data_IF_248744084154
#
_entry.id   IF_248744084154
#
_cell.length_a   1.000
_cell.length_b   1.000
_cell.length_c   1.000
_cell.angle_alpha   90.00
_cell.angle_beta   90.00
_cell.angle_gamma   90.00
#
_symmetry.space_group_name_H-M   'P 1'
#
loop_
_entity.id
_entity.type
_entity.pdbx_description
1 polymer ?
#
# COMPACT_ATOMS: atom_id res chain seq x y z
N UNK A 1 -19.30 -70.73 -67.12
CA UNK A 1 -20.31 -71.26 -66.06
C UNK A 1 -19.79 -70.38 -64.29
N UNK A 2 -21.31 -69.97 -64.50
CA UNK A 2 -22.40 -69.46 -63.87
C UNK A 2 -21.62 -69.33 -62.12
N UNK A 3 -22.17 -67.72 -61.91
CA UNK A 3 -23.26 -67.15 -61.31
C UNK A 3 -22.87 -67.20 -59.73
N UNK A 4 -23.43 -66.18 -58.84
CA UNK A 4 -23.96 -65.40 -58.29
C UNK A 4 -24.09 -65.37 -57.01
N UNK A 5 -23.93 -64.04 -56.69
CA UNK A 5 -25.45 -63.17 -55.08
C UNK A 5 -24.40 -62.64 -54.25
N UNK A 6 -24.94 -61.64 -54.15
CA UNK A 6 -25.23 -60.49 -53.10
C UNK A 6 -24.73 -61.29 -51.55
N UNK A 7 -24.93 -60.43 -50.71
CA UNK A 7 -25.19 -60.31 -49.35
C UNK A 7 -24.70 -58.71 -48.70
N UNK A 8 -25.47 -58.01 -49.01
CA UNK A 8 -25.62 -56.54 -47.93
C UNK A 8 -26.12 -56.75 -46.27
N UNK A 9 -25.42 -56.13 -45.76
CA UNK A 9 -25.64 -55.64 -44.27
C UNK A 9 -24.87 -54.41 -43.63
N UNK A 10 -25.64 -53.46 -43.61
CA UNK A 10 -26.00 -53.04 -42.86
C UNK A 10 -25.31 -52.52 -41.26
N UNK A 11 -24.24 -51.46 -41.70
CA UNK A 11 -23.66 -51.13 -40.73
C UNK A 11 -24.93 -50.03 -40.06
N UNK A 12 -25.46 -50.32 -38.87
CA UNK A 12 -26.04 -49.44 -37.89
C UNK A 12 -24.97 -48.69 -36.93
N UNK A 13 -24.83 -47.41 -37.60
CA UNK A 13 -24.37 -46.03 -36.35
C UNK A 13 -24.71 -46.04 -35.31
N UNK A 14 -24.59 -46.21 -34.61
CA UNK A 14 -25.15 -45.58 -32.97
C UNK A 14 -24.60 -44.52 -32.68
N UNK A 15 -25.63 -43.58 -32.54
CA UNK A 15 -25.92 -42.18 -32.36
C UNK A 15 -26.04 -42.16 -30.70
N UNK A 16 -24.33 -41.94 -29.95
CA UNK A 16 -23.96 -41.74 -28.52
C UNK A 16 -22.69 -41.57 -27.69
N UNK A 17 -22.17 -40.40 -28.66
CA UNK A 17 -20.87 -39.76 -28.01
C UNK A 17 -20.67 -38.17 -28.21
N UNK A 18 -22.22 -37.43 -28.40
CA UNK A 18 -21.49 -35.91 -27.96
C UNK A 18 -22.39 -35.50 -27.11
N UNK A 19 -22.82 -36.31 -26.57
CA UNK A 19 -23.37 -35.41 -25.31
C UNK A 19 -22.37 -34.87 -24.21
N UNK A 20 -21.15 -35.26 -24.00
CA UNK A 20 -20.69 -35.39 -22.44
C UNK A 20 -19.77 -34.07 -22.57
N UNK A 21 -18.92 -33.91 -23.64
CA UNK A 21 -18.04 -32.57 -23.87
C UNK A 21 -18.34 -31.48 -23.51
N UNK A 22 -19.53 -30.81 -23.75
CA UNK A 22 -20.00 -29.40 -23.74
C UNK A 22 -20.56 -29.17 -22.29
N UNK A 23 -20.75 -30.23 -21.59
CA UNK A 23 -21.22 -29.85 -19.64
C UNK A 23 -19.81 -29.60 -19.06
N UNK A 24 -18.85 -30.30 -19.62
CA UNK A 24 -17.37 -30.30 -18.92
C UNK A 24 -16.63 -28.63 -19.28
N UNK A 25 -17.04 -28.45 -20.18
CA UNK A 25 -16.37 -27.30 -20.79
C UNK A 25 -17.12 -26.10 -20.05
N UNK A 26 -18.36 -26.07 -19.70
CA UNK A 26 -19.24 -25.02 -19.34
C UNK A 26 -18.78 -24.92 -17.61
N UNK A 27 -18.83 -26.09 -17.21
CA UNK A 27 -18.55 -26.09 -16.06
C UNK A 27 -17.27 -25.56 -15.66
N UNK A 28 -15.92 -26.00 -16.18
CA UNK A 28 -14.67 -25.09 -16.20
C UNK A 28 -14.94 -24.05 -16.41
N UNK A 29 -15.12 -23.33 -17.18
CA UNK A 29 -15.36 -21.63 -17.76
C UNK A 29 -16.32 -21.25 -16.12
N UNK A 30 -17.10 -21.80 -15.94
CA UNK A 30 -17.92 -21.17 -14.65
C UNK A 30 -17.26 -20.61 -13.66
N UNK A 31 -16.33 -21.91 -12.99
CA UNK A 31 -15.55 -21.84 -11.86
C UNK A 31 -14.04 -21.29 -12.10
N UNK A 32 -13.82 -21.14 -13.34
CA UNK A 32 -12.94 -20.26 -13.73
C UNK A 32 -13.25 -18.29 -13.60
N UNK A 33 -14.28 -17.98 -14.14
CA UNK A 33 -14.92 -16.91 -13.87
C UNK A 33 -15.23 -16.63 -12.41
N UNK A 34 -15.81 -17.35 -11.44
CA UNK A 34 -16.02 -17.10 -9.99
C UNK A 34 -14.70 -17.17 -9.58
N UNK A 35 -13.66 -17.76 -10.07
CA UNK A 35 -12.42 -17.82 -9.28
C UNK A 35 -11.75 -16.10 -9.47
N UNK A 36 -11.73 -16.27 -10.74
CA UNK A 36 -11.32 -14.08 -11.05
C UNK A 36 -12.21 -13.24 -10.43
N UNK A 37 -13.35 -13.05 -9.97
CA UNK A 37 -14.42 -12.63 -9.41
C UNK A 37 -13.76 -12.67 -8.07
N UNK A 38 -13.52 -13.38 -7.12
CA UNK A 38 -12.77 -13.76 -6.38
C UNK A 38 -11.44 -12.99 -6.27
N UNK A 39 -10.84 -13.06 -6.80
CA UNK A 39 -9.20 -12.67 -6.86
C UNK A 39 -9.36 -11.36 -6.87
N UNK A 40 -10.31 -10.47 -8.12
CA UNK A 40 -10.14 -9.40 -8.32
C UNK A 40 -11.17 -8.56 -6.94
N UNK A 41 -12.05 -9.10 -6.39
CA UNK A 41 -12.95 -8.55 -4.94
C UNK A 41 -12.01 -8.28 -3.89
N UNK A 42 -11.11 -9.22 -3.38
CA UNK A 42 -9.91 -9.34 -2.64
C UNK A 42 -9.07 -8.24 -2.85
N UNK A 43 -8.84 -8.33 -4.37
CA UNK A 43 -7.83 -6.94 -4.94
C UNK A 43 -8.81 -5.86 -4.33
N UNK A 44 -9.96 -5.51 -4.97
CA UNK A 44 -10.37 -4.34 -4.65
C UNK A 44 -10.95 -4.04 -2.50
N UNK A 45 -10.77 -4.82 -1.85
CA UNK A 45 -10.87 -4.78 -0.95
C UNK A 45 -9.54 -4.04 -0.25
N UNK A 46 -8.78 -4.95 -0.80
CA UNK A 46 -7.04 -4.31 0.09
C UNK A 46 -6.78 -3.06 -0.84
N UNK A 47 -6.93 -2.64 -1.77
CA UNK A 47 -7.11 -1.30 -2.11
C UNK A 47 -7.74 -0.32 -1.61
N UNK A 48 -8.99 -0.65 -1.25
CA UNK A 48 -9.77 0.41 -0.52
C UNK A 48 -9.69 0.15 1.16
N UNK A 49 -8.57 -0.95 2.09
CA UNK A 49 -8.15 -0.51 2.89
C UNK A 49 -7.17 0.43 3.04
N UNK A 50 -5.95 0.07 2.20
CA UNK A 50 -4.54 0.48 1.50
C UNK A 50 -5.02 2.13 1.70
N UNK A 51 -5.97 2.32 0.52
CA UNK A 51 -6.26 4.34 0.23
C UNK A 51 -6.90 4.71 1.71
N UNK A 52 -7.81 4.17 2.76
CA UNK A 52 -8.26 4.38 4.13
C UNK A 52 -7.22 4.37 4.83
N UNK A 53 -6.32 3.65 4.86
CA UNK A 53 -5.22 3.93 5.73
C UNK A 53 -4.11 4.57 5.38
N UNK A 54 -3.83 5.13 4.33
CA UNK A 54 -3.27 6.43 3.74
C UNK A 54 -3.40 7.51 4.03
N UNK A 55 -5.18 7.62 4.03
CA UNK A 55 -5.93 8.85 4.11
C UNK A 55 -6.09 9.16 5.69
N UNK A 56 -5.71 8.50 6.33
CA UNK A 56 -5.98 8.32 8.05
C UNK A 56 -4.12 8.48 8.61
N UNK A 57 -3.32 7.73 7.86
CA UNK A 57 -1.73 8.75 7.74
C UNK A 57 -1.37 10.20 7.56
N UNK A 58 -1.89 9.73 6.39
CA UNK A 58 -1.91 11.54 6.16
C UNK A 58 -2.58 12.46 7.06
N UNK A 59 -3.20 12.72 7.70
CA UNK A 59 -4.05 13.07 9.01
C UNK A 59 -3.35 13.06 10.21
N UNK A 60 -2.50 12.15 10.20
CA UNK A 60 -1.79 12.02 11.49
C UNK A 60 -0.39 12.38 11.25
N UNK A 61 -0.21 12.79 10.26
CA UNK A 61 1.28 13.48 9.78
C UNK A 61 0.66 15.15 9.89
N UNK A 62 -0.12 14.79 9.29
CA UNK A 62 -0.95 16.56 9.42
C UNK A 62 -0.81 17.18 10.84
N UNK A 63 -1.69 16.39 11.38
CA UNK A 63 -1.86 16.78 12.91
C UNK A 63 -0.39 16.79 13.98
N UNK A 64 0.45 16.43 13.57
CA UNK A 64 1.88 15.80 13.85
C UNK A 64 2.89 16.94 13.54
N UNK A 65 2.56 17.64 12.52
CA UNK A 65 3.51 18.97 11.97
C UNK A 65 2.57 20.23 12.42
N UNK A 66 1.04 20.01 12.58
CA UNK A 66 0.11 21.42 13.10
C UNK A 66 0.84 21.52 14.67
N UNK A 67 0.66 20.53 15.16
CA UNK A 67 1.21 20.60 16.46
C UNK A 67 2.88 21.22 17.02
N UNK A 68 3.53 20.46 16.48
CA UNK A 68 4.56 21.49 16.28
C UNK A 68 5.08 22.52 15.72
N UNK A 69 3.86 23.26 14.75
CA UNK A 69 4.46 24.39 14.88
C UNK A 69 3.62 25.28 15.81
N UNK A 70 2.45 24.93 16.25
CA UNK A 70 1.75 25.30 17.34
C UNK A 70 2.79 25.17 18.82
N UNK A 71 3.77 24.50 19.07
CA UNK A 71 4.11 24.04 20.34
C UNK A 71 5.47 25.26 19.91
N UNK A 72 6.09 25.18 19.05
CA UNK A 72 6.67 26.07 18.68
C UNK A 72 8.27 26.09 19.70
N UNK A 73 8.57 24.39 20.06
CA UNK A 73 9.20 24.54 20.79
C UNK A 73 10.75 23.99 20.42
N UNK A 74 11.76 24.68 21.35
CA UNK A 74 13.10 23.95 21.02
C UNK A 74 13.59 22.77 21.23
N UNK A 75 14.33 22.43 19.76
CA UNK A 75 14.35 20.89 19.55
C UNK A 75 13.12 19.75 19.76
N UNK A 76 11.93 19.98 19.76
CA UNK A 76 11.00 18.87 19.50
C UNK A 76 10.58 18.79 17.88
N UNK A 77 11.57 19.44 17.20
CA UNK A 77 11.10 18.78 15.72
C UNK A 77 11.27 17.63 15.41
N UNK A 78 12.49 16.68 16.11
CA UNK A 78 12.74 15.03 16.19
C UNK A 78 11.54 14.75 16.16
N UNK A 79 11.03 14.79 17.46
CA UNK A 79 9.74 14.55 18.06
C UNK A 79 8.45 14.26 17.69
N UNK A 80 8.17 15.40 16.75
CA UNK A 80 7.37 15.70 15.96
C UNK A 80 7.20 14.68 14.85
N UNK A 81 8.40 15.01 14.10
CA UNK A 81 8.56 13.79 12.55
C UNK A 81 8.85 12.39 13.49
N UNK A 82 9.07 12.12 14.25
CA UNK A 82 9.27 10.41 14.55
C UNK A 82 7.68 10.30 15.38
N UNK A 83 6.81 10.80 15.82
CA UNK A 83 5.37 10.63 16.30
C UNK A 83 4.39 10.39 15.19
N UNK A 84 4.76 11.69 13.99
CA UNK A 84 3.31 11.42 12.84
C UNK A 84 3.54 10.31 12.68
N UNK A 85 4.86 9.86 11.72
CA UNK A 85 5.11 8.70 11.43
C UNK A 85 4.73 7.53 11.83
N UNK A 86 4.81 7.56 13.67
CA UNK A 86 4.43 6.58 14.15
C UNK A 86 3.44 6.04 14.49
N UNK A 87 2.46 7.47 14.42
CA UNK A 87 0.99 7.31 14.32
C UNK A 87 0.23 7.13 13.14
N UNK A 88 0.75 7.24 11.96
CA UNK A 88 0.51 6.72 10.40
C UNK A 88 0.79 5.54 10.28
N UNK A 89 1.88 4.62 10.64
CA UNK A 89 2.65 3.29 10.86
C UNK A 89 1.36 2.62 10.99
N UNK A 90 0.70 3.09 12.57
CA UNK A 90 -0.15 2.29 13.16
C UNK A 90 -1.40 1.78 12.53
N UNK A 91 -1.53 3.01 11.34
CA UNK A 91 -2.82 2.62 10.31
C UNK A 91 -2.72 1.33 9.45
N UNK A 92 -1.19 1.00 9.36
CA UNK A 92 -1.34 -0.08 8.42
C UNK A 92 -0.56 0.41 7.15
N UNK A 93 -0.06 -0.88 6.04
CA UNK A 93 0.60 -0.35 5.00
C UNK A 93 0.55 0.84 4.36
N UNK A 94 -0.62 1.08 4.30
CA UNK A 94 -0.79 2.76 3.60
C UNK A 94 -0.80 3.72 3.99
N UNK A 95 -0.55 3.99 5.51
CA UNK A 95 -0.67 4.90 6.32
C UNK A 95 1.23 5.12 6.31
N UNK A 96 1.75 3.29 6.42
CA UNK A 96 3.14 3.47 6.83
C UNK A 96 3.58 4.80 5.43
N UNK A 97 3.21 4.08 4.46
CA UNK A 97 3.51 4.76 2.61
C UNK A 97 3.41 6.13 2.92
N UNK A 98 1.93 6.52 3.28
CA UNK A 98 1.56 8.11 3.19
C UNK A 98 2.51 8.49 4.31
N UNK A 99 3.34 7.90 5.20
CA UNK A 99 3.90 8.75 6.28
C UNK A 99 5.51 9.04 5.28
N UNK A 100 6.07 8.05 4.59
CA UNK A 100 7.25 8.37 3.98
C UNK A 100 7.04 9.28 2.85
N UNK A 101 6.13 8.89 2.22
CA UNK A 101 6.00 10.25 1.07
C UNK A 101 5.92 11.63 1.66
N UNK A 102 5.06 11.68 2.73
CA UNK A 102 4.83 13.26 2.89
C UNK A 102 6.21 13.49 3.45
N UNK A 103 6.90 12.69 4.49
CA UNK A 103 8.33 12.86 4.87
C UNK A 103 9.33 13.20 3.85
N UNK A 104 9.52 12.52 3.14
CA UNK A 104 10.23 12.54 1.52
C UNK A 104 10.07 14.08 1.05
N UNK A 105 8.91 14.63 0.65
CA UNK A 105 8.48 15.71 0.08
C UNK A 105 8.74 16.68 1.10
N UNK A 106 8.34 16.83 2.08
CA UNK A 106 8.74 17.64 2.99
C UNK A 106 10.00 18.49 3.23
N UNK A 107 11.08 17.11 3.73
CA UNK A 107 12.32 16.99 3.89
C UNK A 107 13.26 17.59 2.32
N UNK A 108 12.70 17.44 1.03
CA UNK A 108 12.80 17.62 -0.44
C UNK A 108 12.81 19.21 -0.71
N UNK A 109 11.60 19.67 -0.05
CA UNK A 109 11.12 21.07 -0.27
C UNK A 109 11.57 21.85 0.73
N UNK A 110 12.48 21.29 1.77
CA UNK A 110 13.15 22.51 3.09
C UNK A 110 14.58 22.13 2.33
N UNK A 111 15.08 21.53 2.26
CA UNK A 111 16.40 21.66 1.36
C UNK A 111 16.80 22.30 0.76
N UNK A 112 15.85 22.40 -0.87
CA UNK A 112 15.91 23.33 -1.84
C UNK A 112 15.38 24.67 -1.08
N UNK A 113 14.19 24.93 -0.08
CA UNK A 113 14.53 26.56 0.45
C UNK A 113 15.45 26.76 1.35
N UNK A 114 16.30 25.61 1.67
CA UNK A 114 17.38 26.25 2.66
C UNK A 114 18.42 26.71 1.82
N UNK A 115 18.96 25.99 0.37
CA UNK A 115 19.29 26.38 -0.41
C UNK A 115 19.58 27.81 -1.20
N UNK A 116 18.00 28.49 -1.02
CA UNK A 116 17.75 29.79 -1.83
C UNK A 116 17.92 30.44 -0.26
N UNK A 117 17.73 30.37 0.50
CA UNK A 117 18.07 31.25 1.93
C UNK A 117 19.25 31.43 2.36
N UNK A 118 20.31 30.49 2.17
CA UNK A 118 21.06 30.16 3.27
C UNK A 118 23.09 29.85 2.43
N UNK A 119 22.23 29.54 1.08
CA UNK A 119 23.64 28.77 0.32
C UNK A 119 23.77 27.45 0.96
N UNK A 120 25.02 26.89 -0.08
CA UNK A 120 25.18 25.35 0.73
C UNK A 120 26.09 25.84 2.02
N UNK A 121 25.86 25.80 3.19
CA UNK A 121 26.23 25.45 4.25
C UNK A 121 26.53 24.48 4.68
N UNK A 122 25.80 23.22 4.32
CA UNK A 122 26.02 21.81 4.84
C UNK A 122 25.12 21.71 6.36
N UNK A 123 24.64 22.35 6.90
CA UNK A 123 23.51 22.90 7.95
C UNK A 123 22.50 21.74 7.55
N UNK A 124 21.64 22.49 6.45
CA UNK A 124 20.45 21.76 6.33
C UNK A 124 20.60 20.07 6.06
N UNK A 125 21.24 20.03 5.01
CA UNK A 125 21.73 18.36 4.67
C UNK A 125 21.37 17.41 6.24
N UNK A 126 22.55 18.06 7.25
CA UNK A 126 22.56 17.30 8.56
C UNK A 126 21.34 17.03 9.39
N UNK A 127 20.95 18.89 9.31
CA UNK A 127 19.21 18.45 10.16
C UNK A 127 18.19 17.50 9.07
N UNK A 128 18.39 17.41 7.91
CA UNK A 128 17.43 16.81 7.08
C UNK A 128 17.84 15.10 7.15
N UNK A 129 18.74 14.83 7.11
CA UNK A 129 19.43 13.56 7.83
C UNK A 129 19.34 13.22 9.13
N UNK A 130 18.81 13.78 9.97
CA UNK A 130 17.87 13.85 11.44
C UNK A 130 17.13 13.69 11.91
N UNK A 131 16.22 14.63 10.72
CA UNK A 131 14.58 14.51 10.67
C UNK A 131 14.44 13.12 9.85
N UNK A 132 14.65 12.55 8.60
CA UNK A 132 14.90 11.07 7.94
C UNK A 132 15.03 10.03 8.90
N UNK A 133 16.09 10.34 10.05
CA UNK A 133 16.38 9.20 10.90
C UNK A 133 15.20 9.09 12.10
N UNK A 134 14.37 10.22 12.39
CA UNK A 134 13.52 10.06 13.47
C UNK A 134 12.28 9.74 12.24
N UNK A 135 11.70 10.19 11.21
CA UNK A 135 10.71 9.64 10.31
C UNK A 135 10.85 8.11 10.24
N UNK A 136 11.93 7.48 10.34
CA UNK A 136 12.37 6.22 9.80
C UNK A 136 12.01 5.45 11.38
N UNK A 137 12.84 5.90 12.56
CA UNK A 137 12.52 5.41 13.55
C UNK A 137 10.92 5.21 13.65
N UNK A 138 9.94 6.70 13.58
CA UNK A 138 8.62 6.47 14.17
C UNK A 138 7.73 5.03 13.16
N UNK A 139 8.61 5.23 12.29
CA UNK A 139 7.47 4.21 10.92
C UNK A 139 7.83 2.92 10.98
N UNK A 140 9.07 2.67 11.71
CA UNK A 140 9.45 1.08 12.41
C UNK A 140 8.98 0.91 13.83
N UNK A 141 7.93 1.57 14.41
CA UNK A 141 7.05 1.06 15.37
C UNK A 141 7.60 1.66 16.69
N UNK A 142 8.81 2.40 17.00
CA UNK A 142 9.61 2.41 18.19
C UNK A 142 9.20 3.94 18.39
N UNK A 143 9.48 4.01 20.35
CA UNK A 143 8.79 5.26 20.82
C UNK A 143 9.26 6.31 20.28
N UNK A 144 8.04 7.42 20.12
CA UNK A 144 8.89 8.41 19.53
C UNK A 144 9.38 9.44 20.59
N UNK A 145 8.70 9.10 21.49
CA UNK A 145 9.23 9.90 23.00
C UNK A 145 11.17 9.80 23.61
N UNK A 146 11.77 8.79 22.81
CA UNK A 146 12.63 8.83 22.79
C UNK A 146 13.51 10.40 21.72
N UNK A 147 12.79 11.02 21.42
CA UNK A 147 13.39 12.35 21.06
C UNK A 147 12.35 13.36 21.51
N UNK A 148 11.31 13.18 22.68
CA UNK A 148 10.72 14.22 23.42
C UNK A 148 11.57 15.21 24.11
N UNK A 149 11.82 16.18 24.08
CA UNK A 149 12.52 17.62 24.33
C UNK A 149 11.96 17.05 25.80
N UNK A 150 12.57 17.62 27.21
CA UNK A 150 12.31 18.13 28.23
C UNK A 150 11.34 19.28 28.86
N UNK A 151 10.43 19.10 29.12
CA UNK A 151 9.73 20.57 29.44
C UNK A 151 8.57 20.75 28.25
N UNK A 152 8.68 20.22 27.34
CA UNK A 152 7.36 19.80 26.06
C UNK A 152 6.69 19.56 26.83
N UNK A 153 4.92 20.63 26.60
CA UNK A 153 3.87 20.35 27.10
C UNK A 153 3.00 18.92 27.18
N UNK A 154 2.64 18.58 27.89
CA UNK A 154 2.49 17.05 27.91
C UNK A 154 0.77 16.56 26.75
N UNK A 155 0.21 17.76 26.50
CA UNK A 155 -0.71 18.28 25.77
C UNK A 155 -0.15 17.26 23.96
N UNK A 156 0.88 17.28 23.70
CA UNK A 156 2.00 16.85 22.94
C UNK A 156 2.69 15.52 22.48
#
# INVERSE_FOLDING_TARGET
>A
DTQDQEGGTGSSASPGALAGRHSQSRMKLSTGIIFCFLILGVSSQRWASFLKEAGQGAKDMWRAYSDMREANYKNSDKYFHARGNYDAAQRGPGGAWAAKVISDARENVQRVTDLFKHGDSGHGVEDSRADQAANAWGRSGKDPNHFRPRGLPDKY
#
